data_IF_061881384662
#
_entry.id   IF_061881384662
#
_cell.length_a   1.000
_cell.length_b   1.000
_cell.length_c   1.000
_cell.angle_alpha   90.00
_cell.angle_beta   90.00
_cell.angle_gamma   90.00
#
_symmetry.space_group_name_H-M   'P 1'
#
loop_
_entity.id
_entity.type
_entity.pdbx_description
1 polymer ?
#
# COMPACT_ATOMS: atom_id res chain seq x y z
N UNK A 1 -8.26 -22.92 -6.72
CA UNK A 1 -6.68 -23.54 -7.08
C UNK A 1 -6.33 -21.86 -7.47
N UNK A 2 -4.61 -22.19 -6.62
CA UNK A 2 -3.61 -20.75 -6.14
C UNK A 2 -3.37 -20.69 -7.43
N UNK A 3 -3.43 -18.68 -7.41
CA UNK A 3 -3.00 -18.20 -8.54
C UNK A 3 -2.21 -18.45 -9.19
N UNK A 4 -1.10 -18.49 -8.05
CA UNK A 4 0.25 -18.57 -7.91
C UNK A 4 0.87 -19.82 -8.71
N UNK A 5 -0.02 -20.92 -8.39
CA UNK A 5 0.64 -22.20 -8.91
C UNK A 5 0.16 -22.03 -10.40
N UNK A 6 -0.98 -21.75 -11.22
CA UNK A 6 -1.17 -21.55 -12.48
C UNK A 6 -0.01 -20.61 -12.74
N UNK A 7 0.46 -19.77 -12.93
CA UNK A 7 1.29 -18.71 -13.13
C UNK A 7 2.79 -19.60 -13.26
N UNK A 8 3.31 -20.70 -12.56
CA UNK A 8 4.38 -21.19 -12.30
C UNK A 8 3.94 -22.70 -13.05
N UNK A 9 2.84 -22.95 -13.55
CA UNK A 9 2.70 -23.99 -14.54
C UNK A 9 2.98 -23.33 -15.84
N UNK A 10 2.19 -22.06 -16.36
CA UNK A 10 2.51 -21.21 -17.57
C UNK A 10 3.98 -21.58 -17.71
N UNK A 11 4.53 -20.80 -16.80
CA UNK A 11 6.31 -20.81 -16.93
C UNK A 11 6.77 -22.02 -17.16
N UNK A 12 6.00 -22.77 -16.75
CA UNK A 12 6.95 -24.72 -16.95
C UNK A 12 6.38 -24.55 -18.71
N UNK A 13 5.18 -24.71 -19.07
CA UNK A 13 4.39 -24.91 -20.15
C UNK A 13 5.66 -24.15 -21.21
N UNK A 14 5.39 -22.90 -21.01
CA UNK A 14 6.48 -21.93 -22.02
C UNK A 14 7.91 -21.75 -21.96
N UNK A 15 8.61 -23.02 -20.98
CA UNK A 15 9.63 -23.81 -21.51
C UNK A 15 10.78 -22.97 -20.86
N UNK A 16 10.05 -22.15 -20.11
CA UNK A 16 11.07 -20.76 -19.18
C UNK A 16 12.48 -21.40 -18.77
N UNK A 17 13.63 -21.69 -19.03
CA UNK A 17 14.64 -22.87 -18.42
C UNK A 17 14.88 -22.54 -16.86
N UNK A 18 14.78 -21.46 -16.46
CA UNK A 18 15.57 -20.74 -15.03
C UNK A 18 14.54 -20.01 -13.93
N UNK A 19 13.40 -20.85 -13.12
CA UNK A 19 12.45 -20.86 -12.53
C UNK A 19 12.49 -20.55 -10.99
N UNK A 20 12.62 -19.53 -10.36
CA UNK A 20 13.23 -19.65 -9.09
C UNK A 20 12.08 -19.06 -8.64
N UNK A 21 11.51 -19.99 -7.15
CA UNK A 21 10.82 -19.29 -6.19
C UNK A 21 10.79 -20.59 -4.90
N UNK A 22 9.67 -19.22 -4.00
CA UNK A 22 9.24 -20.47 -2.73
C UNK A 22 8.57 -22.15 -3.26
N UNK A 23 9.11 -22.91 -1.96
CA UNK A 23 8.54 -24.67 -2.93
C UNK A 23 7.33 -24.84 -2.37
N UNK A 24 6.23 -24.23 -1.76
CA UNK A 24 5.13 -24.84 -1.51
C UNK A 24 4.53 -25.87 -2.19
N UNK A 25 3.65 -25.46 -2.61
CA UNK A 25 2.50 -26.43 -3.72
C UNK A 25 3.34 -26.63 -5.36
N UNK A 26 4.17 -25.64 -5.38
CA UNK A 26 4.86 -25.13 -6.75
C UNK A 26 6.36 -26.13 -7.27
N UNK A 27 6.69 -26.72 -6.20
CA UNK A 27 8.29 -27.33 -6.43
C UNK A 27 8.20 -28.01 -7.23
N UNK A 28 7.19 -28.41 -7.95
CA UNK A 28 7.52 -29.58 -9.29
C UNK A 28 7.46 -28.68 -10.34
N UNK A 29 7.28 -27.02 -10.75
CA UNK A 29 7.45 -26.22 -11.72
C UNK A 29 9.05 -25.15 -11.22
N UNK A 30 9.35 -25.51 -10.53
CA UNK A 30 10.50 -24.73 -10.09
C UNK A 30 11.92 -25.21 -10.62
N UNK A 31 13.02 -24.63 -11.03
CA UNK A 31 14.07 -25.24 -11.26
C UNK A 31 14.97 -25.07 -10.08
N UNK A 32 15.02 -23.89 -9.63
CA UNK A 32 15.23 -23.49 -8.26
C UNK A 32 14.71 -23.27 -7.28
N UNK A 33 14.99 -23.45 -5.80
CA UNK A 33 13.98 -23.65 -4.81
C UNK A 33 14.90 -22.46 -3.55
N UNK A 34 13.88 -21.17 -3.46
CA UNK A 34 14.19 -20.30 -2.24
C UNK A 34 14.11 -20.70 -0.67
N UNK A 35 14.98 -20.49 0.18
CA UNK A 35 14.90 -21.01 1.38
C UNK A 35 14.27 -19.86 1.96
N UNK A 36 13.02 -19.77 2.60
CA UNK A 36 12.56 -18.45 3.76
C UNK A 36 13.72 -18.48 4.58
N UNK A 37 14.19 -17.52 5.21
CA UNK A 37 14.83 -17.68 5.94
C UNK A 37 13.58 -16.24 7.49
N UNK A 38 13.64 -16.82 8.81
CA UNK A 38 13.21 -16.03 9.96
C UNK A 38 13.09 -14.74 9.67
N UNK A 39 14.28 -14.40 9.29
CA UNK A 39 14.42 -12.73 9.06
C UNK A 39 13.06 -11.83 8.63
N UNK A 40 12.72 -12.58 6.97
CA UNK A 40 11.92 -12.43 6.06
C UNK A 40 10.70 -11.84 6.41
N UNK A 41 10.34 -12.69 7.16
CA UNK A 41 8.82 -12.36 7.71
C UNK A 41 8.63 -10.55 8.38
N UNK A 42 10.29 -10.28 8.90
CA UNK A 42 9.90 -8.98 9.61
C UNK A 42 10.72 -7.94 8.22
N UNK A 43 11.04 -8.43 7.42
CA UNK A 43 11.73 -7.43 6.09
C UNK A 43 10.81 -6.84 5.47
N UNK A 44 11.00 -5.29 5.21
CA UNK A 44 10.72 -5.11 3.97
C UNK A 44 10.44 -5.82 2.85
N UNK A 45 9.38 -5.63 1.49
CA UNK A 45 8.71 -6.96 0.65
C UNK A 45 10.37 -6.95 -0.14
N UNK A 46 10.52 -5.37 -0.73
CA UNK A 46 11.63 -5.51 -1.86
C UNK A 46 13.20 -5.88 -1.16
N UNK A 47 13.55 -5.77 -0.08
CA UNK A 47 14.55 -6.51 0.19
C UNK A 47 14.37 -8.29 0.49
N UNK A 48 13.35 -8.98 0.84
CA UNK A 48 13.24 -10.10 0.60
C UNK A 48 13.21 -10.25 -0.68
N UNK A 49 12.72 -9.73 -1.88
CA UNK A 49 13.26 -9.96 -3.46
C UNK A 49 14.42 -9.98 -3.67
N UNK A 50 15.04 -8.78 -3.21
CA UNK A 50 17.07 -8.27 -3.51
C UNK A 50 17.50 -9.90 -2.92
N UNK A 51 17.40 -10.34 -2.14
CA UNK A 51 17.95 -11.20 -1.67
C UNK A 51 17.64 -12.34 -2.09
N UNK A 52 16.03 -12.98 -2.29
CA UNK A 52 15.89 -13.62 -3.60
C UNK A 52 16.60 -14.09 -4.72
N UNK A 53 16.76 -12.71 -5.52
CA UNK A 53 17.68 -12.96 -6.57
C UNK A 53 19.06 -12.46 -6.41
N UNK A 54 19.95 -12.29 -5.37
CA UNK A 54 20.95 -12.74 -4.98
C UNK A 54 21.44 -14.10 -4.96
N UNK A 55 20.58 -15.03 -4.01
CA UNK A 55 20.58 -16.24 -4.13
C UNK A 55 20.71 -17.11 -5.43
N UNK A 56 19.33 -16.72 -6.32
CA UNK A 56 19.03 -17.16 -7.70
C UNK A 56 20.28 -17.05 -8.11
N UNK A 57 20.80 -15.85 -8.24
CA UNK A 57 21.63 -15.15 -9.80
C UNK A 57 22.65 -14.91 -9.34
N UNK A 58 23.16 -14.37 -8.32
CA UNK A 58 24.74 -13.86 -8.21
C UNK A 58 24.42 -12.10 -7.49
N UNK A 59 23.63 -11.70 -8.41
CA UNK A 59 23.55 -11.05 -8.36
C UNK A 59 22.94 -10.03 -7.54
N UNK A 60 23.42 -9.23 -6.41
CA UNK A 60 23.24 -8.17 -5.39
C UNK A 60 22.48 -6.88 -6.22
N UNK A 61 21.22 -6.91 -6.45
CA UNK A 61 20.62 -5.62 -6.86
C UNK A 61 20.92 -4.14 -5.73
N UNK A 62 21.26 -4.79 -4.26
CA UNK A 62 20.91 -3.76 -3.25
C UNK A 62 22.33 -2.98 -3.32
N UNK A 63 23.27 -3.46 -4.18
CA UNK A 63 24.27 -2.37 -4.70
C UNK A 63 24.30 -1.55 -5.99
N UNK A 64 22.96 -1.63 -6.28
CA UNK A 64 23.07 -0.88 -7.58
C UNK A 64 22.24 0.50 -7.01
N UNK A 65 22.51 1.25 -7.33
CA UNK A 65 22.31 3.03 -7.59
C UNK A 65 20.79 2.87 -7.36
N UNK A 66 19.97 3.29 -6.65
CA UNK A 66 18.78 3.56 -6.78
C UNK A 66 17.60 2.32 -6.52
N UNK A 67 18.02 1.16 -6.12
CA UNK A 67 17.89 -0.33 -6.31
C UNK A 67 16.70 -0.17 -5.91
N UNK A 68 16.14 0.89 -4.80
CA UNK A 68 14.90 0.90 -3.99
C UNK A 68 14.20 1.90 -4.39
N UNK A 69 14.14 2.44 -5.21
CA UNK A 69 13.44 3.13 -6.28
C UNK A 69 12.68 2.28 -6.95
N UNK A 70 10.97 2.87 -6.65
CA UNK A 70 10.05 2.45 -7.40
C UNK A 70 9.78 3.11 -8.82
N UNK A 71 9.54 2.44 -9.77
CA UNK A 71 9.07 3.23 -10.96
C UNK A 71 7.78 2.76 -11.26
N UNK A 72 7.11 4.25 -11.78
CA UNK A 72 5.68 3.95 -12.49
C UNK A 72 5.60 4.65 -13.48
N UNK A 73 4.94 4.09 -14.84
CA UNK A 73 5.06 4.65 -15.71
C UNK A 73 3.62 6.03 -15.74
N UNK A 74 4.64 7.04 -16.49
CA UNK A 74 3.75 8.00 -17.04
C UNK A 74 2.49 7.99 -17.68
N UNK A 75 1.48 8.94 -17.38
CA UNK A 75 -0.16 8.62 -18.16
C UNK A 75 0.60 9.83 -19.65
N UNK A 76 0.01 9.31 -20.70
CA UNK A 76 0.24 9.92 -21.78
C UNK A 76 -0.95 11.21 -22.03
N UNK A 77 -0.77 11.99 -23.04
CA UNK A 77 -1.52 13.32 -23.33
C UNK A 77 -3.27 12.62 -23.11
N UNK A 78 -3.07 11.94 -23.88
CA UNK A 78 -4.82 11.20 -24.05
C UNK A 78 -5.11 10.85 -22.64
N UNK A 79 -4.42 10.17 -22.01
CA UNK A 79 -4.75 10.13 -20.59
C UNK A 79 -5.12 11.05 -19.12
N UNK A 80 -4.35 12.10 -19.44
CA UNK A 80 -4.16 13.40 -19.10
C UNK A 80 -5.25 14.26 -19.05
N UNK A 81 -5.53 14.53 -20.27
CA UNK A 81 -6.86 14.85 -21.37
C UNK A 81 -7.94 14.74 -19.95
N UNK A 82 -8.34 13.28 -20.44
CA UNK A 82 -9.44 12.44 -20.00
C UNK A 82 -9.52 12.52 -18.08
N UNK A 83 -8.55 12.74 -17.72
CA UNK A 83 -8.55 12.91 -16.35
C UNK A 83 -8.93 14.12 -15.75
N UNK A 84 -8.54 15.29 -16.83
CA UNK A 84 -8.84 16.90 -16.66
C UNK A 84 -10.50 16.83 -17.01
N UNK A 85 -10.59 16.41 -18.07
CA UNK A 85 -12.44 15.79 -18.56
C UNK A 85 -12.99 15.72 -16.76
N UNK A 86 -12.76 14.43 -16.71
CA UNK A 86 -13.60 13.70 -15.26
C UNK A 86 -13.34 15.09 -14.03
N UNK A 87 -12.56 15.50 -14.17
CA UNK A 87 -12.31 17.27 -12.55
C UNK A 87 -12.87 18.18 -13.07
N UNK A 88 -12.73 18.70 -14.31
CA UNK A 88 -13.97 19.58 -15.17
C UNK A 88 -14.92 20.02 -14.05
N UNK A 89 -14.77 21.48 -13.68
CA UNK A 89 -15.82 22.01 -12.85
C UNK A 89 -16.15 21.78 -11.09
N UNK A 90 -15.12 20.49 -10.95
CA UNK A 90 -15.40 19.51 -9.74
C UNK A 90 -13.90 20.33 -8.85
N UNK A 91 -12.51 20.74 -9.44
CA UNK A 91 -11.76 20.91 -8.55
C UNK A 91 -11.48 22.84 -9.42
N UNK A 92 -10.88 23.36 -8.81
CA UNK A 92 -10.58 24.92 -9.11
C UNK A 92 -8.94 24.28 -9.51
N UNK A 93 -8.69 24.44 -10.51
CA UNK A 93 -7.07 24.90 -11.17
C UNK A 93 -5.73 25.06 -9.94
N UNK A 94 -6.04 25.90 -9.02
CA UNK A 94 -5.09 26.18 -8.02
C UNK A 94 -5.52 24.99 -6.53
N UNK A 95 -6.74 24.35 -6.54
CA UNK A 95 -7.13 23.67 -5.23
C UNK A 95 -6.10 22.18 -4.93
N UNK A 96 -5.15 22.15 -4.17
CA UNK A 96 -4.98 20.60 -3.82
C UNK A 96 -5.72 19.78 -3.49
N UNK A 97 -5.46 18.86 -3.84
CA UNK A 97 -6.72 17.65 -3.20
C UNK A 97 -6.16 16.50 -2.42
N UNK A 98 -6.59 15.91 -1.66
CA UNK A 98 -6.36 14.56 -1.28
C UNK A 98 -7.04 13.57 -2.09
N UNK A 99 -6.26 11.98 -1.84
CA UNK A 99 -6.40 10.76 -2.90
C UNK A 99 -6.62 9.87 -1.61
N UNK A 100 -7.82 9.22 -1.85
CA UNK A 100 -8.85 8.29 -1.02
C UNK A 100 -8.97 7.21 -1.95
N UNK A 101 -8.59 5.72 -1.54
CA UNK A 101 -9.24 4.45 -1.68
C UNK A 101 -9.62 3.14 -0.65
N UNK A 102 -10.97 3.63 -1.11
CA UNK A 102 -11.75 2.76 0.45
C UNK A 102 -11.68 1.34 0.72
N UNK A 103 -11.56 1.06 -0.28
CA UNK A 103 -11.58 -0.85 -0.62
C UNK A 103 -9.79 -0.92 -0.82
N UNK A 104 -9.93 -2.06 0.05
CA UNK A 104 -7.95 -2.85 -0.67
C UNK A 104 -8.99 -4.68 -0.71
N UNK A 105 -7.40 -5.22 -1.11
CA UNK A 105 -7.53 -6.59 -1.90
C UNK A 105 -8.44 -7.13 -0.92
N UNK A 106 -8.80 -6.99 0.34
CA UNK A 106 -8.85 -8.16 1.13
C UNK A 106 -9.65 -7.07 2.46
N UNK A 107 -10.92 -7.27 2.84
CA UNK A 107 -11.73 -6.31 3.84
C UNK A 107 -11.60 -6.43 5.36
N UNK A 108 -10.73 -6.93 5.64
CA UNK A 108 -10.05 -6.97 6.91
C UNK A 108 -8.94 -5.74 6.78
N UNK A 109 -8.62 -5.64 5.82
CA UNK A 109 -7.81 -4.42 5.51
C UNK A 109 -8.27 -2.73 5.23
N UNK A 110 -9.46 -3.24 4.88
CA UNK A 110 -10.45 -1.39 4.60
C UNK A 110 -10.51 -1.10 6.03
N UNK A 111 -10.55 0.34 5.81
CA UNK A 111 -11.06 1.06 6.94
C UNK A 111 -12.45 1.18 6.90
N UNK A 112 -12.72 1.57 8.04
CA UNK A 112 -14.95 1.62 8.41
C UNK A 112 -15.16 2.89 7.31
N UNK A 113 -15.95 2.25 6.74
CA UNK A 113 -17.03 3.09 5.70
C UNK A 113 -17.25 4.76 6.46
N UNK A 114 -17.82 3.94 7.17
CA UNK A 114 -18.36 4.89 8.67
C UNK A 114 -17.34 6.38 9.27
N UNK A 115 -16.11 5.35 9.28
CA UNK A 115 -15.04 6.68 9.46
C UNK A 115 -14.73 7.66 8.35
N UNK A 116 -14.20 6.91 6.80
CA UNK A 116 -14.22 7.65 5.63
C UNK A 116 -15.34 8.12 5.56
N UNK A 117 -16.36 8.26 5.85
CA UNK A 117 -17.32 9.30 5.87
C UNK A 117 -17.17 10.77 7.11
N UNK A 118 -16.75 10.37 8.11
CA UNK A 118 -16.42 11.31 9.46
C UNK A 118 -15.25 11.82 9.01
N UNK A 119 -14.34 11.66 8.43
CA UNK A 119 -12.90 12.02 7.78
C UNK A 119 -13.18 12.73 6.33
N UNK A 120 -14.38 12.85 5.76
CA UNK A 120 -14.71 13.61 4.72
C UNK A 120 -15.50 14.76 5.08
N UNK A 121 -16.01 14.57 5.59
CA UNK A 121 -16.75 15.66 6.69
C UNK A 121 -15.66 16.88 7.52
N UNK A 122 -14.64 16.49 8.02
CA UNK A 122 -13.97 16.73 8.63
C UNK A 122 -12.57 17.28 7.33
N UNK A 123 -12.61 16.57 6.77
CA UNK A 123 -11.51 17.60 5.37
C UNK A 123 -12.38 18.62 4.44
N UNK A 124 -14.05 18.42 4.43
CA UNK A 124 -14.64 19.62 3.80
C UNK A 124 -14.53 20.76 5.13
N UNK A 125 -14.20 20.32 5.89
CA UNK A 125 -15.12 21.84 7.14
C UNK A 125 -13.12 22.47 6.99
N UNK A 126 -12.27 21.45 6.79
CA UNK A 126 -11.10 21.84 6.71
C UNK A 126 -10.10 23.09 5.38
N UNK A 127 -11.68 22.40 4.25
CA UNK A 127 -11.33 23.62 3.18
C UNK A 127 -10.54 22.17 2.19
N UNK A 128 -10.59 20.99 2.05
CA UNK A 128 -9.79 20.41 1.17
C UNK A 128 -10.61 19.20 0.24
N UNK A 129 -10.34 19.17 -1.00
CA UNK A 129 -10.96 18.19 -1.90
C UNK A 129 -10.43 17.07 -1.67
N UNK A 130 -11.42 16.19 -1.86
CA UNK A 130 -10.94 14.78 -1.72
C UNK A 130 -11.03 14.12 -3.37
N UNK A 131 -10.83 13.23 -3.39
CA UNK A 131 -10.57 12.44 -4.68
C UNK A 131 -11.10 10.92 -4.40
N UNK A 132 -11.66 10.17 -4.39
CA UNK A 132 -12.12 8.60 -4.39
C UNK A 132 -11.14 8.30 -5.43
N UNK A 133 -10.39 7.12 -5.78
CA UNK A 133 -10.49 5.98 -6.28
C UNK A 133 -10.60 4.61 -6.61
N UNK A 134 -10.32 3.61 -7.15
CA UNK A 134 -9.82 2.47 -7.07
C UNK A 134 -10.92 1.51 -8.42
N UNK A 135 -11.23 0.07 -7.90
CA UNK A 135 -12.05 -0.15 -8.70
C UNK A 135 -13.39 -0.39 -8.87
N UNK A 136 -14.77 -0.56 -9.37
CA UNK A 136 -15.85 -0.54 -9.37
C UNK A 136 -15.97 -1.39 -7.40
N UNK A 137 -16.73 -0.39 -6.84
CA UNK A 137 -16.89 -0.65 -5.31
C UNK A 137 -17.60 -2.02 -4.95
N UNK A 138 -17.00 -2.85 -4.07
CA UNK A 138 -17.91 -4.01 -3.96
C UNK A 138 -18.29 -4.19 -2.55
N UNK A 139 -18.11 -3.09 -1.24
CA UNK A 139 -18.39 -3.35 -0.32
C UNK A 139 -18.51 -1.98 -0.04
N UNK A 140 -18.46 -0.93 -0.17
CA UNK A 140 -18.44 0.23 0.00
C UNK A 140 -19.63 0.83 -1.35
N UNK A 141 -20.35 0.24 -1.50
CA UNK A 141 -21.35 0.14 -2.57
C UNK A 141 -22.44 1.85 -2.35
N UNK A 142 -23.00 1.82 -0.81
CA UNK A 142 -24.17 2.63 -0.88
C UNK A 142 -23.53 3.87 0.17
N UNK A 143 -22.64 4.60 -0.50
CA UNK A 143 -21.89 5.38 0.85
C UNK A 143 -22.63 6.66 0.06
N UNK A 144 -23.19 7.37 1.12
CA UNK A 144 -23.55 8.81 0.18
C UNK A 144 -22.25 9.53 1.34
N UNK A 145 -21.56 11.03 0.01
CA UNK A 145 -20.55 11.63 0.31
C UNK A 145 -20.38 13.26 0.37
N UNK A 146 -20.16 13.47 1.38
CA UNK A 146 -19.86 15.29 1.09
C UNK A 146 -19.70 15.96 -0.04
N UNK A 147 -19.96 17.07 0.23
CA UNK A 147 -19.91 17.49 -1.66
C UNK A 147 -18.21 18.13 -1.73
N UNK A 148 -17.78 17.74 -0.86
CA UNK A 148 -15.83 17.71 -1.13
C UNK A 148 -15.79 17.03 -2.11
N UNK A 149 -16.41 15.99 -2.21
CA UNK A 149 -15.97 14.18 -2.70
C UNK A 149 -15.96 13.84 -4.15
N UNK A 150 -14.99 13.62 -4.83
CA UNK A 150 -15.00 13.61 -6.02
C UNK A 150 -14.73 12.13 -6.47
N UNK A 151 -16.02 11.20 -6.48
CA UNK A 151 -15.70 9.77 -6.47
C UNK A 151 -15.47 9.27 -8.22
N UNK A 152 -14.76 8.61 -8.21
CA UNK A 152 -13.85 8.01 -9.16
C UNK A 152 -13.46 6.63 -9.11
N UNK A 153 -14.43 5.79 -8.38
CA UNK A 153 -14.01 4.28 -8.57
C UNK A 153 -14.72 3.87 -9.93
N UNK A 154 -13.64 2.76 -10.63
CA UNK A 154 -14.33 2.34 -11.55
C UNK A 154 -13.83 3.25 -13.21
N UNK A 155 -14.12 4.40 -12.94
CA UNK A 155 -13.93 5.81 -14.19
C UNK A 155 -12.62 5.85 -14.90
N UNK A 156 -11.63 5.29 -13.89
CA UNK A 156 -10.19 5.73 -14.44
C UNK A 156 -9.00 4.68 -14.55
N UNK A 157 -8.65 4.08 -15.55
CA UNK A 157 -7.43 3.14 -15.63
C UNK A 157 -6.27 3.16 -14.68
N UNK A 158 -5.42 2.16 -14.99
CA UNK A 158 -4.07 2.39 -13.79
C UNK A 158 -3.54 3.62 -13.98
N UNK A 159 -3.34 4.04 -15.30
CA UNK A 159 -2.42 4.81 -15.99
C UNK A 159 -3.24 6.48 -15.51
N UNK A 160 -4.09 6.47 -15.70
CA UNK A 160 -4.83 7.85 -14.98
C UNK A 160 -4.75 7.85 -13.63
N UNK A 161 -4.74 6.70 -13.05
CA UNK A 161 -5.36 6.75 -11.31
C UNK A 161 -3.61 7.05 -10.67
N UNK A 162 -2.41 6.53 -11.94
CA UNK A 162 -1.44 7.27 -11.27
C UNK A 162 -1.26 8.59 -11.38
N UNK A 163 -1.55 9.11 -12.41
CA UNK A 163 -1.33 10.67 -12.43
C UNK A 163 -2.34 11.20 -11.59
N UNK A 164 -3.88 10.89 -11.20
CA UNK A 164 -4.24 11.44 -10.15
C UNK A 164 -3.28 11.48 -9.01
N UNK A 165 -2.75 10.23 -8.52
CA UNK A 165 -1.98 10.19 -7.49
C UNK A 165 -0.62 11.38 -7.48
N UNK A 166 -0.11 11.68 -8.46
CA UNK A 166 1.02 12.22 -8.55
C UNK A 166 0.78 13.86 -8.72
N UNK A 167 -0.59 14.12 -8.86
CA UNK A 167 -0.65 15.71 -9.15
C UNK A 167 -1.33 16.14 -7.09
N UNK A 168 -1.39 14.88 -6.72
CA UNK A 168 -2.39 14.92 -5.39
C UNK A 168 -1.05 15.49 -4.44
N UNK A 169 -2.04 16.63 -3.36
CA UNK A 169 -1.00 16.72 -2.14
C UNK A 169 -0.69 15.72 -1.17
N UNK A 170 -1.63 14.61 -0.89
CA UNK A 170 -1.58 13.78 -0.36
C UNK A 170 -2.54 12.68 -0.37
N UNK A 171 -1.48 11.04 -0.21
CA UNK A 171 -2.52 10.17 -0.36
C UNK A 171 -2.78 9.58 1.35
N UNK A 172 -4.17 9.41 1.35
CA UNK A 172 -4.36 8.54 2.38
C UNK A 172 -5.29 7.18 2.09
N UNK A 173 -4.54 6.05 2.53
CA UNK A 173 -4.55 4.75 2.37
C UNK A 173 -4.16 3.57 2.94
N UNK A 174 -4.93 2.42 3.04
CA UNK A 174 -4.91 1.31 3.90
C UNK A 174 -3.40 0.64 2.74
N UNK A 175 -2.71 -0.59 3.87
CA UNK A 175 -2.33 -0.98 2.54
C UNK A 175 -2.32 -2.10 1.63
N UNK A 176 -2.36 -0.98 0.22
CA UNK A 176 -2.51 -1.35 -0.95
C UNK A 176 -2.30 -1.02 -2.05
N UNK A 177 -2.15 -1.33 -3.23
CA UNK A 177 -1.67 -0.56 -4.76
C UNK A 177 -1.35 0.46 -4.81
N UNK A 178 -2.13 1.46 -4.24
CA UNK A 178 -2.20 2.91 -4.29
C UNK A 178 -0.88 3.43 -3.35
N UNK A 179 -0.98 3.02 -2.00
CA UNK A 179 0.50 3.03 -1.86
C UNK A 179 1.77 3.17 -2.40
N UNK A 180 1.94 2.25 -3.05
CA UNK A 180 3.07 2.21 -4.27
C UNK A 180 2.99 2.85 -5.45
N UNK A 181 1.72 3.13 -5.52
CA UNK A 181 2.04 4.46 -6.84
C UNK A 181 2.10 5.74 -6.36
N UNK A 182 2.32 5.64 -5.31
CA UNK A 182 2.18 7.17 -4.48
C UNK A 182 4.12 6.94 -4.08
N UNK A 183 4.20 6.09 -3.49
CA UNK A 183 6.28 5.76 -3.58
C UNK A 183 6.83 6.09 -4.70
N UNK A 184 5.87 6.10 -5.44
CA UNK A 184 6.82 5.74 -7.30
C UNK A 184 6.74 7.04 -7.94
N UNK A 185 5.81 7.78 -7.53
CA UNK A 185 6.02 9.55 -7.96
C UNK A 185 5.75 10.35 -6.73
N UNK A 186 6.36 9.68 -5.96
CA UNK A 186 6.69 10.71 -4.78
C UNK A 186 5.58 11.65 -4.25
N UNK A 187 4.49 11.06 -3.99
CA UNK A 187 3.28 11.60 -3.37
C UNK A 187 3.10 11.42 -1.81
N UNK A 188 3.19 12.14 -0.97
CA UNK A 188 3.09 11.98 0.54
C UNK A 188 1.75 10.81 0.66
N UNK A 189 2.23 10.09 1.64
CA UNK A 189 1.49 9.39 2.11
C UNK A 189 1.14 9.06 3.89
N UNK A 190 -0.36 9.26 4.19
CA UNK A 190 -0.59 8.58 5.37
C UNK A 190 -0.94 7.38 5.32
N UNK A 191 -0.32 6.33 5.49
CA UNK A 191 -0.91 4.70 5.60
C UNK A 191 -1.32 4.13 6.73
N UNK A 192 -2.90 3.54 6.51
CA UNK A 192 -3.09 2.90 7.28
C UNK A 192 -3.04 1.50 7.75
N UNK A 193 -2.21 0.89 8.99
CA UNK A 193 -1.83 -0.62 9.36
C UNK A 193 -2.85 -0.95 10.47
N UNK A 194 -3.32 -1.93 9.54
CA UNK A 194 -3.85 -2.80 11.21
C UNK A 194 -3.22 -3.98 11.36
N UNK A 195 -3.81 -4.98 10.13
CA UNK A 195 -3.72 -6.23 10.24
C UNK A 195 -2.30 -6.41 10.04
N UNK A 196 -1.97 -6.01 8.82
CA UNK A 196 -0.52 -5.88 8.31
C UNK A 196 0.38 -4.64 9.38
N UNK A 197 1.91 -5.58 8.93
CA UNK A 197 2.57 -4.59 9.68
C UNK A 197 3.21 -3.47 8.43
N UNK A 198 2.93 -2.17 9.10
CA UNK A 198 4.00 -1.44 8.09
C UNK A 198 4.90 -1.66 6.92
N UNK A 199 6.22 -1.89 7.99
CA UNK A 199 7.78 -2.63 7.67
C UNK A 199 7.41 -2.80 6.47
N UNK A 200 6.36 -3.92 6.34
CA UNK A 200 6.66 -4.69 5.05
C UNK A 200 6.36 -3.82 3.66
N UNK A 201 5.42 -2.99 3.90
CA UNK A 201 4.51 -2.40 2.40
C UNK A 201 4.38 -0.95 2.74
N UNK A 202 5.36 -0.33 3.43
CA UNK A 202 5.44 1.23 3.78
C UNK A 202 6.02 1.97 2.69
N UNK A 203 5.63 3.33 2.32
CA UNK A 203 6.25 3.79 1.23
C UNK A 203 7.87 4.26 1.98
N UNK A 204 8.74 4.91 1.15
CA UNK A 204 10.01 4.68 1.50
C UNK A 204 10.64 6.07 1.73
N UNK A 205 9.82 7.08 1.17
CA UNK A 205 10.38 8.49 1.45
C UNK A 205 9.66 9.16 2.21
N UNK A 206 8.52 9.11 1.64
CA UNK A 206 7.48 10.44 2.05
C UNK A 206 6.14 10.51 2.74
N UNK A 207 6.02 9.58 3.77
CA UNK A 207 4.79 8.54 4.61
C UNK A 207 5.01 8.67 6.08
N UNK A 208 3.53 8.95 6.64
CA UNK A 208 3.50 8.60 8.05
C UNK A 208 2.76 7.42 8.16
N UNK A 209 3.02 6.63 9.16
CA UNK A 209 2.55 5.35 9.20
C UNK A 209 1.39 5.34 10.42
N UNK A 210 0.32 5.04 10.19
CA UNK A 210 -0.55 5.27 11.41
C UNK A 210 -1.21 3.95 11.41
N UNK A 211 -0.22 3.36 12.85
CA UNK A 211 -0.38 1.75 13.29
C UNK A 211 -1.09 1.30 14.04
N UNK A 212 -2.01 0.44 13.97
CA UNK A 212 -2.94 -0.27 15.15
C UNK A 212 -2.51 -0.09 16.30
N UNK A 213 -3.18 0.28 17.17
CA UNK A 213 -2.77 -0.31 18.97
C UNK A 213 -3.80 -1.78 19.13
N UNK A 214 -4.39 -2.19 18.68
CA UNK A 214 -5.24 -3.33 19.05
C UNK A 214 -4.24 -4.40 19.80
N UNK A 215 -4.28 -5.32 20.70
CA UNK A 215 -3.73 -6.15 20.48
C UNK A 215 -3.03 -7.27 19.46
N UNK A 216 -4.06 -7.59 18.93
CA UNK A 216 -4.00 -8.50 17.93
C UNK A 216 -3.31 -7.96 16.53
N UNK A 217 -2.80 -6.82 16.49
CA UNK A 217 -2.34 -6.49 15.54
C UNK A 217 -1.01 -5.36 15.88
N UNK A 218 -0.01 -6.39 14.49
CA UNK A 218 -0.03 -6.76 13.42
C UNK A 218 -0.74 -8.73 13.43
N UNK A 219 -1.42 -8.85 13.10
CA UNK A 219 -2.00 -10.77 12.74
C UNK A 219 -1.19 -11.43 12.11
N UNK A 220 -0.61 -10.09 10.78
CA UNK A 220 0.12 -10.86 9.75
C UNK A 220 -0.47 -12.32 8.90
N UNK A 221 -2.20 -12.23 8.90
CA UNK A 221 -3.21 -13.29 8.36
C UNK A 221 -2.77 -13.61 7.31
N UNK A 222 -1.91 -13.03 6.61
CA UNK A 222 -1.85 -13.92 5.11
C UNK A 222 -0.46 -14.86 4.93
N UNK A 223 -0.04 -15.01 5.79
CA UNK A 223 1.20 -15.90 6.41
C UNK A 223 0.55 -17.32 6.94
N UNK A 224 -0.07 -17.74 7.77
CA UNK A 224 -0.48 -18.91 8.85
C UNK A 224 -1.51 -19.52 8.25
N UNK A 225 -2.80 -18.69 7.50
CA UNK A 225 -3.97 -18.93 7.25
C UNK A 225 -4.84 -19.18 8.64
N UNK A 226 -4.21 -19.19 9.60
CA UNK A 226 -4.72 -19.24 11.32
C UNK A 226 -5.67 -17.97 11.67
N UNK A 227 -5.66 -17.20 11.45
CA UNK A 227 -6.54 -15.69 11.44
C UNK A 227 -7.58 -15.66 11.24
N UNK A 228 -8.47 -16.23 11.46
CA UNK A 228 -9.83 -15.92 11.37
C UNK A 228 -10.60 -14.75 11.61
N UNK A 229 -10.69 -13.23 11.52
CA UNK A 229 -10.81 -12.24 11.92
C UNK A 229 -12.68 -12.08 11.52
N UNK A 230 -13.21 -11.80 12.57
CA UNK A 230 -14.56 -11.65 11.84
C UNK A 230 -14.77 -10.22 11.88
N UNK A 231 -14.36 -9.29 12.34
CA UNK A 231 -14.12 -7.98 12.35
C UNK A 231 -13.00 -7.19 12.81
N UNK A 232 -12.63 -6.83 11.92
CA UNK A 232 -10.97 -5.64 11.71
C UNK A 232 -11.29 -4.80 13.62
N UNK A 233 -11.09 -4.97 14.05
CA UNK A 233 -10.79 -4.01 14.93
C UNK A 233 -9.13 -3.76 15.30
N UNK A 234 -8.48 -4.12 14.72
CA UNK A 234 -7.25 -3.29 14.28
C UNK A 234 -7.61 -2.08 13.41
N UNK A 235 -8.62 -1.93 12.89
CA UNK A 235 -8.83 -0.54 11.59
C UNK A 235 -9.85 0.01 13.10
N UNK A 236 -10.34 -0.68 13.55
CA UNK A 236 -11.11 0.38 14.76
C UNK A 236 -9.99 1.50 15.48
N UNK A 237 -8.93 1.06 15.47
CA UNK A 237 -8.26 1.73 16.43
C UNK A 237 -7.62 2.35 15.86
N UNK A 238 -7.80 3.15 14.85
CA UNK A 238 -6.99 3.82 13.91
C UNK A 238 -8.65 4.69 13.68
N UNK A 239 -8.72 6.29 14.31
CA UNK A 239 -10.03 6.92 14.56
C UNK A 239 -9.75 7.96 13.60
N UNK A 240 -11.01 8.35 13.04
CA UNK A 240 -10.92 9.47 12.23
C UNK A 240 -10.26 11.02 12.57
N UNK A 241 -10.48 10.91 13.97
CA UNK A 241 -9.45 11.94 14.58
C UNK A 241 -7.63 11.73 14.42
N UNK A 242 -7.64 10.49 14.85
CA UNK A 242 -5.97 10.21 14.90
C UNK A 242 -5.73 10.66 13.02
N UNK A 243 -6.77 10.57 12.21
CA UNK A 243 -6.25 10.50 10.63
C UNK A 243 -6.29 11.93 10.24
N UNK A 244 -7.34 12.79 10.89
CA UNK A 244 -7.41 14.18 10.50
C UNK A 244 -6.25 14.93 11.42
N UNK A 245 -5.35 14.26 12.60
CA UNK A 245 -4.17 15.28 13.14
C UNK A 245 -3.41 15.30 11.90
N UNK A 246 -2.89 14.21 12.19
CA UNK A 246 -1.67 13.67 11.01
C UNK A 246 -1.93 14.68 9.38
N UNK A 247 -3.15 14.44 9.25
CA UNK A 247 -3.54 15.96 8.05
C UNK A 247 -3.03 17.36 8.14
N UNK A 248 -3.68 17.57 9.82
CA UNK A 248 -2.95 18.64 9.88
C UNK A 248 -1.76 18.89 9.78
N UNK A 249 -1.40 17.96 11.06
CA UNK A 249 -0.09 18.12 10.89
C UNK A 249 0.77 18.34 10.11
N UNK A 250 0.94 17.42 8.64
CA UNK A 250 0.94 17.43 7.33
C UNK A 250 0.48 19.10 6.41
N UNK A 251 -0.34 19.95 6.52
CA UNK A 251 0.01 20.96 6.23
C UNK A 251 0.14 21.85 6.73
N UNK A 252 0.95 21.72 8.55
CA UNK A 252 1.18 22.72 9.05
C UNK A 252 2.98 22.90 8.75
N UNK A 253 3.68 21.51 8.52
CA UNK A 253 5.13 21.30 8.92
C UNK A 253 5.82 20.67 8.16
N UNK A 254 4.41 20.22 6.59
CA UNK A 254 4.69 19.17 5.79
C UNK A 254 4.95 17.58 6.81
N UNK A 255 5.24 16.63 5.39
CA UNK A 255 5.50 14.99 6.08
C UNK A 255 7.12 15.14 6.17
N UNK A 256 7.57 13.91 7.36
CA UNK A 256 8.93 14.01 7.69
C UNK A 256 9.72 12.70 6.29
N UNK A 257 10.67 13.24 5.89
CA UNK A 257 11.51 12.33 5.19
C UNK A 257 11.29 10.83 5.71
N UNK A 258 11.05 9.58 4.73
CA UNK A 258 11.29 8.70 5.56
C UNK A 258 12.34 7.71 6.29
N UNK A 259 12.82 7.90 7.12
CA UNK A 259 14.06 7.04 7.25
C UNK A 259 14.20 5.85 6.37
N UNK A 260 15.74 5.84 5.76
CA UNK A 260 15.56 4.58 5.29
C UNK A 260 16.16 3.75 5.77
N UNK A 261 16.67 3.70 7.10
CA UNK A 261 17.38 3.11 7.67
C UNK A 261 16.39 1.62 8.14
N UNK A 262 16.05 0.71 6.95
CA UNK A 262 15.63 -0.46 7.13
C UNK A 262 16.48 -1.63 7.99
N UNK A 263 17.41 -1.61 7.86
CA UNK A 263 18.64 -2.64 8.80
C UNK A 263 18.46 -2.39 10.07
N UNK A 264 18.07 -0.98 11.01
CA UNK A 264 18.29 -0.93 12.32
C UNK A 264 16.92 -1.17 12.62
N UNK A 265 15.94 -1.39 11.94
CA UNK A 265 14.44 -1.42 12.16
C UNK A 265 14.41 -3.07 12.51
N UNK A 266 14.90 -3.89 11.55
CA UNK A 266 15.16 -5.08 11.81
C UNK A 266 15.82 -5.74 12.96
N UNK A 267 17.02 -4.93 13.39
CA UNK A 267 17.90 -5.80 14.16
C UNK A 267 17.11 -5.28 15.58
N UNK A 268 16.66 -4.19 16.07
CA UNK A 268 15.78 -3.92 17.27
C UNK A 268 14.40 -4.69 17.61
N UNK A 269 13.61 -4.97 15.81
CA UNK A 269 12.46 -5.79 16.34
C UNK A 269 12.73 -7.31 16.60
N UNK A 270 13.71 -7.85 15.94
CA UNK A 270 14.49 -9.44 16.29
C UNK A 270 15.04 -9.30 17.54
N UNK A 271 15.49 -8.38 18.28
CA UNK A 271 16.18 -8.56 19.52
C UNK A 271 15.05 -8.37 20.78
N UNK A 272 13.66 -7.59 20.20
CA UNK A 272 12.52 -8.10 21.17
C UNK A 272 11.67 -8.80 21.22
N UNK A 273 11.33 -9.47 20.17
CA UNK A 273 10.96 -11.00 19.64
C UNK A 273 11.45 -12.09 20.11
N UNK A 274 13.07 -12.53 19.69
CA UNK A 274 13.55 -13.27 20.29
C UNK A 274 13.45 -12.87 22.44
N UNK A 275 13.44 -12.02 22.63
CA UNK A 275 12.93 -11.79 24.05
C UNK A 275 11.95 -11.78 24.48
N UNK A 276 11.04 -12.06 23.55
CA UNK A 276 9.68 -12.43 24.52
C UNK A 276 9.15 -14.20 24.25
N UNK A 277 9.99 -14.77 23.45
CA UNK A 277 10.11 -16.21 23.41
C UNK A 277 10.70 -17.08 24.29
N UNK A 278 12.08 -16.58 24.99
CA UNK A 278 12.27 -16.69 26.11
C UNK A 278 12.04 -16.71 27.55
#
# INVERSE_FOLDING_TARGET
MDTLYRISTVYAMARIKVRVGLPHKRKKFLTHYLSVKPWMNYAFEPVVYASFLKEATGIDVMQLPNWDRFYFPEANDAEKDRVQTLLKGKLNNEEGYIVCSLETGSWQKDWLIEYWQELFEQLNAFGKKVIIIGALPQRATDCQFSSNVIDLRGKTNLLETGYIIDQADLLINGCSLPIHIANAVDTPVIGLYGSQPDYRARPQRIYRSLCSQAPCAPCDMLFDGSGYCDHPYCMDSITPAIVMNAVKDFYAEGMPLGDNNFKLIYEERISHELKRKI
#
